data_IF_205791516891
#
_entry.id   IF_205791516891
#
_cell.length_a   1.000
_cell.length_b   1.000
_cell.length_c   1.000
_cell.angle_alpha   90.00
_cell.angle_beta   90.00
_cell.angle_gamma   90.00
#
_symmetry.space_group_name_H-M   'P 1'
#
loop_
_entity.id
_entity.type
_entity.pdbx_description
1 polymer ?
#
# COMPACT_ATOMS: atom_id res chain seq x y z
N UNK A 1 -18.17 15.42 -39.13
CA UNK A 1 -16.82 15.75 -38.67
C UNK A 1 -16.39 15.99 -36.93
N UNK A 2 -17.30 17.08 -36.07
CA UNK A 2 -16.84 16.78 -35.12
C UNK A 2 -17.75 16.40 -33.75
N UNK A 3 -18.39 15.17 -34.39
CA UNK A 3 -18.55 14.39 -33.12
C UNK A 3 -17.66 12.97 -32.84
N UNK A 4 -17.65 12.54 -34.15
CA UNK A 4 -16.22 11.44 -34.32
C UNK A 4 -15.37 11.68 -33.72
N UNK A 5 -14.57 12.94 -33.42
CA UNK A 5 -13.59 13.28 -32.77
C UNK A 5 -13.82 13.83 -31.36
N UNK A 6 -14.83 13.89 -31.03
CA UNK A 6 -15.18 13.83 -29.38
C UNK A 6 -15.08 12.61 -29.19
N UNK A 7 -16.28 11.59 -29.78
CA UNK A 7 -16.52 10.34 -29.22
C UNK A 7 -15.03 9.45 -29.04
N UNK A 8 -14.16 9.40 -29.95
CA UNK A 8 -12.88 8.77 -30.20
C UNK A 8 -11.68 9.74 -28.70
N UNK A 9 -12.34 10.55 -28.31
CA UNK A 9 -11.23 11.35 -27.19
C UNK A 9 -11.97 10.87 -25.70
N UNK A 10 -13.57 11.10 -25.94
CA UNK A 10 -14.39 9.54 -24.69
C UNK A 10 -13.65 8.66 -24.63
N UNK A 11 -13.95 7.74 -25.17
CA UNK A 11 -13.41 6.44 -25.56
C UNK A 11 -11.74 6.22 -24.96
N UNK A 12 -11.16 7.56 -25.47
CA UNK A 12 -9.25 7.35 -24.97
C UNK A 12 -9.20 7.31 -23.57
N UNK A 13 -9.75 8.59 -23.26
CA UNK A 13 -9.69 9.11 -21.60
C UNK A 13 -10.57 7.91 -20.46
N UNK A 14 -11.79 7.43 -21.07
CA UNK A 14 -12.06 6.19 -20.36
C UNK A 14 -11.48 5.10 -19.63
N UNK A 15 -10.75 4.37 -21.06
CA UNK A 15 -9.24 3.80 -21.24
C UNK A 15 -8.34 3.71 -20.77
N UNK A 16 -7.66 4.98 -20.53
CA UNK A 16 -6.59 5.26 -20.06
C UNK A 16 -6.93 5.54 -18.51
N UNK A 17 -8.40 6.07 -18.14
CA UNK A 17 -8.32 5.79 -16.54
C UNK A 17 -9.02 4.36 -16.32
N UNK A 18 -9.52 3.77 -16.88
CA UNK A 18 -9.29 1.87 -16.71
C UNK A 18 -7.91 1.76 -16.52
N UNK A 19 -7.32 1.88 -17.33
CA UNK A 19 -5.29 1.29 -17.79
C UNK A 19 -5.42 1.94 -15.92
N UNK A 20 -5.51 3.17 -15.48
CA UNK A 20 -4.38 3.90 -14.40
C UNK A 20 -5.18 2.93 -13.22
N UNK A 21 -6.36 2.64 -12.84
CA UNK A 21 -7.06 2.20 -11.88
C UNK A 21 -6.71 0.55 -12.01
N UNK A 22 -6.58 -0.33 -13.04
CA UNK A 22 -6.36 -1.28 -12.80
C UNK A 22 -4.67 -1.69 -12.38
N UNK A 23 -4.09 -1.14 -13.02
CA UNK A 23 -2.18 -0.54 -12.41
C UNK A 23 -2.70 -0.39 -11.39
N UNK A 24 -3.05 0.69 -10.53
CA UNK A 24 -2.47 1.33 -9.59
C UNK A 24 -3.28 0.27 -8.66
N UNK A 25 -4.29 -0.27 -8.58
CA UNK A 25 -4.75 -1.53 -7.51
C UNK A 25 -3.86 -2.82 -7.56
N UNK A 26 -3.29 -3.17 -9.16
CA UNK A 26 -2.93 -4.30 -9.22
C UNK A 26 -0.80 -3.71 -8.38
N UNK A 27 -0.50 -3.02 -8.69
CA UNK A 27 0.72 -2.59 -8.25
C UNK A 27 0.46 -2.09 -6.34
N UNK A 28 -0.51 -1.61 -6.17
CA UNK A 28 -0.91 -1.59 -4.45
C UNK A 28 -1.22 -2.98 -3.95
N UNK A 29 -1.37 -3.72 -4.45
CA UNK A 29 -2.00 -5.92 -3.90
C UNK A 29 -0.02 -5.65 -3.97
N UNK A 30 0.70 -5.53 -4.84
CA UNK A 30 2.13 -6.25 -5.12
C UNK A 30 2.73 -5.46 -4.10
N UNK A 31 2.54 -4.17 -3.78
CA UNK A 31 3.49 -3.15 -2.79
C UNK A 31 2.93 -3.71 -1.52
N UNK A 32 1.77 -3.98 -1.19
CA UNK A 32 1.09 -4.62 0.27
C UNK A 32 1.51 -6.12 0.01
N UNK A 33 1.82 -6.68 -0.46
CA UNK A 33 2.95 -7.81 -0.13
C UNK A 33 4.50 -8.10 -0.14
N UNK A 34 4.94 -7.04 -0.73
CA UNK A 34 6.13 -6.80 -0.50
C UNK A 34 6.87 -6.53 0.66
N UNK A 35 5.96 -5.55 1.26
CA UNK A 35 5.93 -4.46 2.60
C UNK A 35 5.46 -5.78 3.58
N UNK A 36 5.01 -6.44 3.66
CA UNK A 36 4.30 -7.77 4.07
C UNK A 36 5.31 -8.82 4.70
N UNK A 37 6.10 -9.01 3.29
CA UNK A 37 6.93 -10.13 3.71
C UNK A 37 8.70 -9.65 4.12
N UNK A 38 9.05 -7.67 3.54
CA UNK A 38 10.28 -7.42 3.99
C UNK A 38 10.16 -7.39 5.75
N UNK A 39 8.95 -6.90 6.42
CA UNK A 39 8.70 -6.33 7.73
C UNK A 39 9.06 -7.95 8.48
N UNK A 40 7.91 -9.01 7.78
CA UNK A 40 8.45 -10.64 8.16
C UNK A 40 10.17 -10.96 8.29
N UNK A 41 10.51 -10.93 7.23
CA UNK A 41 11.89 -11.24 6.91
C UNK A 41 13.20 -10.29 8.06
N UNK A 42 12.66 -9.01 7.57
CA UNK A 42 13.66 -8.30 8.60
C UNK A 42 13.43 -8.48 10.44
N UNK A 43 11.83 -8.87 10.82
CA UNK A 43 11.61 -9.80 12.35
C UNK A 43 12.61 -10.37 12.47
N UNK A 44 12.99 -11.74 11.64
CA UNK A 44 12.94 -13.26 11.39
C UNK A 44 14.68 -12.87 11.44
N UNK A 45 15.38 -12.34 10.57
CA UNK A 45 17.03 -11.64 10.58
C UNK A 45 17.53 -11.42 11.81
N UNK A 46 16.63 -10.15 12.36
CA UNK A 46 16.95 -9.07 13.12
C UNK A 46 17.02 -9.68 15.03
N UNK A 47 15.70 -10.12 14.84
CA UNK A 47 14.84 -10.30 16.07
C UNK A 47 15.78 -11.66 16.60
N UNK A 48 15.15 -12.76 15.93
CA UNK A 48 14.90 -14.18 16.37
C UNK A 48 16.14 -14.68 16.45
N UNK A 49 17.62 -13.83 16.39
CA UNK A 49 18.63 -14.90 16.59
C UNK A 49 19.10 -14.33 18.15
N UNK A 50 17.99 -13.18 18.54
CA UNK A 50 18.35 -12.85 20.14
C UNK A 50 17.68 -13.07 20.94
N UNK A 51 16.45 -14.25 20.71
CA UNK A 51 15.78 -14.91 21.59
C UNK A 51 15.61 -16.36 20.63
N UNK A 52 16.91 -17.32 21.02
CA UNK A 52 16.60 -18.69 20.53
C UNK A 52 15.59 -19.93 21.42
N UNK A 53 15.37 -18.54 22.57
CA UNK A 53 14.61 -19.76 23.79
C UNK A 53 13.07 -19.62 22.98
N UNK A 54 12.32 -18.64 23.08
CA UNK A 54 10.97 -18.03 22.98
C UNK A 54 10.82 -18.64 21.41
N UNK A 55 9.52 -19.75 21.26
CA UNK A 55 9.46 -20.46 20.04
C UNK A 55 8.51 -19.36 19.53
N UNK A 56 8.71 -18.28 18.30
CA UNK A 56 8.37 -17.48 16.94
C UNK A 56 7.35 -16.70 17.50
N UNK A 57 7.12 -17.16 19.38
CA UNK A 57 5.82 -16.07 19.70
C UNK A 57 6.12 -14.69 19.77
N UNK A 58 7.45 -14.55 20.42
CA UNK A 58 8.09 -13.02 20.71
C UNK A 58 8.19 -12.22 19.24
N UNK A 59 8.81 -13.17 18.04
CA UNK A 59 9.15 -12.59 16.70
C UNK A 59 7.70 -12.17 15.50
N UNK A 60 7.23 -13.00 15.97
CA UNK A 60 5.19 -12.38 15.74
C UNK A 60 4.82 -11.41 16.35
N UNK A 61 4.83 -11.76 17.74
CA UNK A 61 4.74 -10.22 18.52
C UNK A 61 5.41 -8.51 18.13
N UNK A 62 7.03 -8.95 17.89
CA UNK A 62 7.09 -7.42 17.24
C UNK A 62 6.72 -7.43 15.90
N UNK A 63 6.59 -8.29 14.77
CA UNK A 63 5.81 -7.97 13.55
C UNK A 63 4.78 -7.59 13.85
N UNK A 64 3.97 -7.56 14.25
CA UNK A 64 2.73 -7.19 14.88
C UNK A 64 2.63 -6.00 14.89
N UNK A 65 3.54 -5.47 16.29
CA UNK A 65 3.44 -4.29 16.47
C UNK A 65 4.05 -3.42 15.53
N UNK A 66 5.19 -4.04 14.73
CA UNK A 66 5.82 -3.06 14.04
C UNK A 66 4.92 -2.76 12.52
N UNK A 67 3.80 -3.82 12.16
CA UNK A 67 2.80 -3.56 11.25
C UNK A 67 1.76 -2.17 11.60
N UNK A 68 1.16 -2.57 12.81
CA UNK A 68 0.50 -1.66 13.64
C UNK A 68 0.83 -0.07 13.03
N UNK A 69 2.15 -0.33 13.45
CA UNK A 69 3.15 1.34 14.17
C UNK A 69 3.29 1.79 12.22
N UNK A 70 3.23 1.07 11.53
CA UNK A 70 3.41 1.23 10.06
C UNK A 70 1.88 1.63 9.35
N UNK A 71 1.33 1.13 9.72
CA UNK A 71 -0.39 0.90 9.43
C UNK A 71 -1.02 2.51 9.67
N UNK A 72 -1.00 2.73 11.42
CA UNK A 72 -1.36 4.29 11.93
C UNK A 72 -0.12 5.50 11.23
N UNK A 73 1.25 5.02 10.94
CA UNK A 73 1.59 6.19 10.38
C UNK A 73 1.66 6.25 9.28
N UNK A 74 1.58 5.48 8.02
CA UNK A 74 0.74 5.89 6.69
C UNK A 74 -0.58 6.07 6.87
N UNK A 75 -1.03 5.99 7.32
CA UNK A 75 -3.00 6.18 7.35
C UNK A 75 -2.85 7.67 8.46
N UNK A 76 -2.15 7.80 9.13
CA UNK A 76 -1.75 9.60 9.31
C UNK A 76 -1.92 10.43 8.75
N UNK A 77 -0.64 9.88 8.26
CA UNK A 77 -0.07 10.85 7.25
C UNK A 77 -0.94 10.85 5.53
N UNK A 78 -1.60 10.13 5.11
CA UNK A 78 -2.46 10.27 4.10
C UNK A 78 -3.71 11.40 4.72
N UNK A 79 -4.03 10.80 5.91
CA UNK A 79 -4.88 11.87 6.38
C UNK A 79 -4.77 13.12 6.47
N UNK A 80 -3.60 13.25 6.98
CA UNK A 80 -2.46 14.46 7.21
C UNK A 80 -2.85 15.54 5.36
N UNK A 81 -2.42 14.38 4.52
CA UNK A 81 -2.38 15.37 3.23
C UNK A 81 -3.42 15.49 2.32
N UNK A 82 -4.59 14.61 2.32
CA UNK A 82 -5.77 14.60 2.23
C UNK A 82 -6.55 15.96 2.68
N UNK A 83 -6.34 16.31 4.21
CA UNK A 83 -6.92 17.46 4.45
C UNK A 83 -5.95 18.45 4.28
N UNK A 84 -4.71 18.74 3.38
CA UNK A 84 -4.01 19.78 2.61
C UNK A 84 -4.99 20.23 1.78
N UNK A 85 -5.33 19.15 0.62
CA UNK A 85 -6.04 19.40 -0.15
C UNK A 85 -7.24 19.61 -0.64
N UNK A 86 -7.94 19.43 0.57
CA UNK A 86 -9.27 19.89 0.55
C UNK A 86 -9.95 18.92 0.07
N UNK A 87 -9.83 17.94 0.26
CA UNK A 87 -10.45 16.45 0.18
C UNK A 87 -11.03 16.18 1.94
N UNK A 88 -12.30 16.57 2.08
CA UNK A 88 -12.67 16.76 3.33
C UNK A 88 -13.68 15.52 2.70
N UNK A 89 -13.73 14.71 3.83
CA UNK A 89 -14.65 13.49 3.81
C UNK A 89 -15.91 14.75 4.15
#
# INVERSE_FOLDING_TARGET
MTESKQQERKFHQELLQQLVTLSTSGFGLVAALAWNEAIQSFVKVNIEPYFPSQTGVISKFFYALLITFFAVLITYQLSRLASRWGIKK
#
